data_IF_880470375372
#
_entry.id   IF_880470375372
#
_cell.length_a   1.000
_cell.length_b   1.000
_cell.length_c   1.000
_cell.angle_alpha   90.00
_cell.angle_beta   90.00
_cell.angle_gamma   90.00
#
_symmetry.space_group_name_H-M   'P 1'
#
loop_
_entity.id
_entity.type
_entity.pdbx_description
1 polymer ?
#
# COMPACT_ATOMS: atom_id res chain seq x y z
N UNK A 1 21.26 0.27 18.21
CA UNK A 1 22.05 -1.09 19.26
C UNK A 1 22.06 -2.25 18.69
N UNK A 2 21.37 -2.38 17.38
CA UNK A 2 21.71 -3.53 16.46
C UNK A 2 22.84 -4.34 15.54
N UNK A 3 23.63 -2.49 15.46
CA UNK A 3 24.90 -2.73 14.64
C UNK A 3 26.19 -2.66 15.37
N UNK A 4 26.18 -2.30 17.09
CA UNK A 4 26.81 -2.80 17.65
C UNK A 4 27.08 -4.35 18.12
N UNK A 5 25.97 -4.84 17.85
CA UNK A 5 26.07 -6.22 18.12
C UNK A 5 26.38 -6.98 17.33
N UNK A 6 25.95 -6.38 15.72
CA UNK A 6 26.25 -7.37 14.98
C UNK A 6 28.24 -7.21 14.76
N UNK A 7 29.04 -6.10 15.17
CA UNK A 7 30.54 -5.75 15.11
C UNK A 7 31.04 -6.50 16.04
N UNK A 8 30.26 -6.61 17.66
CA UNK A 8 31.12 -7.74 18.59
C UNK A 8 31.13 -8.58 18.21
N UNK A 9 29.81 -9.12 17.48
CA UNK A 9 29.52 -10.91 16.67
C UNK A 9 31.01 -11.11 15.96
N UNK A 10 30.83 -10.27 15.18
CA UNK A 10 32.11 -10.74 13.83
C UNK A 10 33.36 -10.22 14.66
N UNK A 11 33.93 -9.74 15.41
CA UNK A 11 34.87 -9.36 15.96
C UNK A 11 35.18 -10.75 17.06
N UNK A 12 34.47 -11.69 17.52
CA UNK A 12 34.80 -12.45 18.32
C UNK A 12 34.65 -13.85 17.61
N UNK A 13 34.66 -13.89 16.39
CA UNK A 13 34.37 -14.90 15.50
C UNK A 13 35.87 -14.75 14.29
N UNK A 14 36.65 -13.66 14.07
CA UNK A 14 37.73 -13.41 14.14
C UNK A 14 38.63 -13.79 15.00
N UNK A 15 38.58 -13.52 16.43
CA UNK A 15 39.34 -13.51 16.99
C UNK A 15 39.45 -15.34 17.65
N UNK A 16 38.65 -16.36 17.41
CA UNK A 16 38.53 -17.53 17.45
C UNK A 16 39.15 -18.57 16.83
N UNK A 17 40.06 -18.44 15.97
CA UNK A 17 41.04 -19.04 15.81
C UNK A 17 40.99 -20.55 14.54
N UNK A 18 40.98 -19.63 13.23
CA UNK A 18 40.86 -20.84 11.98
C UNK A 18 42.23 -19.95 11.39
N UNK A 19 43.85 -20.63 12.27
CA UNK A 19 45.14 -20.26 12.15
C UNK A 19 45.30 -21.13 11.25
N UNK A 20 45.55 -21.72 10.31
CA UNK A 20 46.23 -22.09 8.87
C UNK A 20 46.10 -22.24 8.07
N UNK A 21 46.67 -22.19 6.93
CA UNK A 21 46.81 -22.45 5.54
C UNK A 21 45.76 -21.54 4.07
N UNK A 22 44.38 -21.50 4.74
CA UNK A 22 44.02 -20.38 3.09
C UNK A 22 43.44 -19.44 3.69
N UNK A 23 44.77 -18.35 4.53
CA UNK A 23 44.30 -16.98 5.18
C UNK A 23 44.25 -16.04 4.57
N UNK A 24 45.33 -16.07 2.87
CA UNK A 24 45.21 -14.66 2.19
C UNK A 24 43.92 -14.03 1.14
N UNK A 25 43.91 -15.27 0.28
CA UNK A 25 42.43 -15.07 -0.55
C UNK A 25 41.03 -14.53 -0.12
N UNK A 26 41.27 -15.73 0.79
CA UNK A 26 39.68 -15.36 1.67
C UNK A 26 39.34 -13.93 2.60
N UNK A 27 40.55 -13.74 3.07
CA UNK A 27 40.18 -12.34 4.16
C UNK A 27 40.36 -11.41 3.27
N UNK A 28 40.81 -10.92 2.19
CA UNK A 28 40.30 -10.10 1.07
C UNK A 28 39.18 -10.02 0.56
N UNK A 29 38.46 -11.20 0.38
CA UNK A 29 36.76 -11.42 -0.27
C UNK A 29 35.76 -11.14 0.69
N UNK A 30 35.79 -11.72 1.92
CA UNK A 30 34.96 -11.45 2.78
C UNK A 30 35.06 -9.80 3.21
N UNK A 31 35.33 -9.21 3.76
CA UNK A 31 34.98 -7.51 4.15
C UNK A 31 34.52 -7.01 2.55
N UNK A 32 35.31 -7.27 1.23
CA UNK A 32 34.34 -7.08 0.24
C UNK A 32 32.77 -7.70 0.18
N UNK A 33 32.49 -8.56 0.53
CA UNK A 33 31.20 -9.11 0.03
C UNK A 33 30.45 -8.50 1.26
N UNK A 34 30.90 -8.55 2.36
CA UNK A 34 29.86 -7.63 3.54
C UNK A 34 30.07 -6.34 3.23
N UNK A 35 30.35 -5.71 2.22
CA UNK A 35 30.38 -4.69 2.38
C UNK A 35 29.42 -3.91 0.74
N UNK A 36 29.56 -5.07 0.01
CA UNK A 36 28.42 -5.07 -1.41
C UNK A 36 27.13 -5.39 -1.05
N UNK A 37 26.66 -6.57 0.52
CA UNK A 37 25.63 -6.86 0.90
C UNK A 37 25.25 -5.49 2.24
N UNK A 38 26.01 -4.75 2.60
CA UNK A 38 25.86 -3.35 3.45
C UNK A 38 25.10 -2.24 2.14
N UNK A 39 26.25 -2.11 1.63
CA UNK A 39 25.31 -1.31 0.45
C UNK A 39 24.18 -1.41 -0.21
N UNK A 40 24.15 -3.22 -0.42
CA UNK A 40 22.66 -3.29 -0.96
C UNK A 40 21.70 -3.33 0.09
N UNK A 41 21.89 -3.46 0.79
CA UNK A 41 21.00 -3.11 1.98
C UNK A 41 20.45 -1.69 2.60
N UNK A 42 21.47 -0.78 2.62
CA UNK A 42 21.58 0.60 2.59
C UNK A 42 20.74 1.42 1.51
N UNK A 43 21.33 0.76 0.13
CA UNK A 43 20.53 1.25 -0.94
C UNK A 43 18.79 0.74 -0.79
N UNK A 44 18.31 -0.38 -0.78
CA UNK A 44 17.08 -1.13 -0.30
C UNK A 44 16.49 -0.17 0.71
N UNK A 45 16.97 0.11 1.94
CA UNK A 45 16.74 0.89 2.75
C UNK A 45 15.87 2.30 2.74
N UNK A 46 17.12 3.18 1.34
CA UNK A 46 16.42 4.50 2.02
C UNK A 46 15.81 4.98 0.77
N UNK A 47 15.06 4.40 -0.30
CA UNK A 47 14.38 4.95 -1.27
C UNK A 47 12.64 4.66 -0.50
N UNK A 48 12.72 4.48 0.51
CA UNK A 48 11.55 3.64 0.80
C UNK A 48 10.25 4.86 1.37
N UNK A 49 11.09 6.30 1.65
CA UNK A 49 10.12 6.58 2.91
C UNK A 49 9.13 8.08 2.70
N UNK A 50 9.98 8.54 1.19
CA UNK A 50 8.95 9.63 0.77
C UNK A 50 7.78 8.85 -0.13
N UNK A 51 7.54 8.36 -0.54
CA UNK A 51 7.05 8.05 -1.21
C UNK A 51 5.54 6.95 -0.89
N UNK A 52 5.65 6.31 0.35
CA UNK A 52 4.69 5.79 1.12
C UNK A 52 3.75 6.26 1.65
N UNK A 53 3.81 7.81 2.27
CA UNK A 53 2.84 8.03 2.79
C UNK A 53 1.55 8.44 1.46
N UNK A 54 2.19 9.23 0.29
CA UNK A 54 1.43 9.30 -0.70
C UNK A 54 0.54 7.92 -1.52
N UNK A 55 1.52 7.06 -1.25
CA UNK A 55 0.32 5.65 -1.60
C UNK A 55 0.09 4.67 -0.74
N UNK A 56 0.13 5.17 0.68
CA UNK A 56 -0.55 4.72 2.17
C UNK A 56 -2.39 5.36 1.92
N UNK A 57 -1.88 6.72 2.05
CA UNK A 57 -3.74 7.55 1.65
C UNK A 57 -3.79 7.26 -0.15
N UNK A 58 -3.53 6.70 -0.65
CA UNK A 58 -3.91 6.61 -2.23
C UNK A 58 -4.48 5.04 -1.79
N UNK A 59 -4.04 4.15 -0.87
CA UNK A 59 -4.63 2.51 -0.96
C UNK A 59 -5.82 3.13 -0.01
N UNK A 60 -5.79 3.78 1.02
CA UNK A 60 -6.88 3.68 2.00
C UNK A 60 -7.91 4.67 1.22
N UNK A 61 -8.00 5.24 0.26
CA UNK A 61 -9.19 5.85 -0.42
C UNK A 61 -9.66 4.70 -1.35
N UNK A 62 -8.57 4.06 -2.06
CA UNK A 62 -9.14 3.05 -2.82
C UNK A 62 -9.89 2.00 -1.98
N UNK A 63 -9.41 1.16 -0.99
CA UNK A 63 -9.84 0.38 0.16
C UNK A 63 -11.18 0.83 0.56
N UNK A 64 -11.70 2.40 0.84
CA UNK A 64 -12.92 2.68 1.18
C UNK A 64 -13.73 2.85 0.47
N UNK A 65 -13.67 3.44 -1.01
CA UNK A 65 -14.41 3.56 -2.00
C UNK A 65 -15.12 2.62 -2.46
N UNK A 66 -15.15 1.60 -2.44
CA UNK A 66 -16.23 0.86 -3.00
C UNK A 66 -17.08 0.98 -2.34
N UNK A 67 -17.04 0.33 -0.75
CA UNK A 67 -18.42 0.57 0.48
C UNK A 67 -18.94 2.13 0.40
N UNK A 68 -18.54 2.97 0.32
CA UNK A 68 -18.56 4.98 -0.13
C UNK A 68 -19.53 4.45 -1.20
N UNK A 69 -19.03 4.25 -2.33
CA UNK A 69 -19.95 4.64 -4.07
C UNK A 69 -21.11 3.31 -3.61
N UNK A 70 -21.17 2.29 -3.38
CA UNK A 70 -22.47 1.32 -2.94
C UNK A 70 -23.41 2.29 -2.03
N UNK A 71 -22.95 2.79 -1.39
CA UNK A 71 -23.70 3.76 -0.06
C UNK A 71 -24.81 4.42 -0.76
N UNK A 72 -23.85 5.64 -1.63
CA UNK A 72 -24.39 6.76 -2.15
C UNK A 72 -25.18 5.75 -3.57
N UNK A 73 -24.70 5.43 -4.68
CA UNK A 73 -25.74 4.57 -5.62
C UNK A 73 -27.14 4.25 -5.06
N UNK A 74 -27.48 2.98 -3.78
CA UNK A 74 -28.16 2.99 -3.04
C UNK A 74 -29.24 3.75 -2.28
N UNK A 75 -28.63 4.98 -1.51
CA UNK A 75 -29.19 6.17 -1.49
C UNK A 75 -29.90 7.13 -2.45
N UNK A 76 -29.13 7.62 -3.88
CA UNK A 76 -29.96 7.68 -4.97
C UNK A 76 -30.68 7.58 -5.63
N UNK A 77 -30.27 5.50 -5.63
CA UNK A 77 -31.86 5.20 -6.02
C UNK A 77 -33.07 4.93 -5.01
N UNK A 78 -32.80 5.10 -3.75
CA UNK A 78 -33.72 5.78 -2.53
C UNK A 78 -34.80 6.64 -2.95
N UNK A 79 -34.06 8.00 -3.78
CA UNK A 79 -34.28 9.40 -4.40
C UNK A 79 -33.38 10.10 -3.27
N UNK A 80 -32.99 9.82 -2.73
CA UNK A 80 -31.80 11.10 -2.32
C UNK A 80 -31.41 12.05 -3.20
N UNK A 81 -31.24 13.14 -3.09
CA UNK A 81 -30.46 14.30 -4.13
C UNK A 81 -28.58 13.46 -3.47
N UNK A 82 -28.03 14.06 -4.51
CA UNK A 82 -26.36 13.65 -3.96
C UNK A 82 -25.86 14.40 -3.10
N UNK A 83 -26.36 15.21 -2.60
CA UNK A 83 -25.98 16.27 -1.61
C UNK A 83 -26.40 15.49 -0.27
N UNK A 84 -28.09 14.72 -0.29
CA UNK A 84 -28.33 14.43 0.79
C UNK A 84 -28.14 12.73 1.09
N UNK A 85 -27.07 12.50 0.11
CA UNK A 85 -26.89 10.96 -0.02
C UNK A 85 -25.22 11.34 1.09
N UNK A 86 -24.52 12.55 0.50
CA UNK A 86 -23.53 12.72 1.28
C UNK A 86 -23.41 12.93 2.94
N UNK A 87 -24.76 13.64 2.77
CA UNK A 87 -24.58 14.45 4.28
C UNK A 87 -25.60 12.69 5.33
N UNK A 88 -26.13 11.86 4.25
CA UNK A 88 -26.72 10.32 5.59
C UNK A 88 -25.42 9.61 5.62
N UNK A 89 -24.38 10.28 4.24
CA UNK A 89 -23.04 9.07 4.54
C UNK A 89 -22.64 9.58 5.60
N UNK A 90 -21.85 10.80 5.82
CA UNK A 90 -21.03 11.48 6.62
C UNK A 90 -22.25 11.65 8.14
N UNK A 91 -23.10 11.85 8.37
CA UNK A 91 -23.70 11.99 9.45
C UNK A 91 -23.73 10.31 10.27
N UNK A 92 -24.11 9.26 9.14
CA UNK A 92 -23.57 8.24 9.61
C UNK A 92 -22.19 7.50 10.54
N UNK A 93 -21.29 7.99 9.41
CA UNK A 93 -19.69 8.41 9.77
C UNK A 93 -19.58 8.60 11.27
N UNK A 94 -19.94 9.83 11.08
CA UNK A 94 -19.58 10.28 13.01
C UNK A 94 -20.19 9.67 14.01
N UNK A 95 -21.31 9.29 13.38
CA UNK A 95 -22.45 8.71 14.10
C UNK A 95 -21.46 7.33 14.98
N UNK A 96 -21.10 6.39 14.12
CA UNK A 96 -20.39 5.12 14.45
C UNK A 96 -18.69 5.37 14.71
N UNK A 97 -18.58 6.38 14.33
CA UNK A 97 -17.43 7.02 14.67
C UNK A 97 -17.07 7.35 16.28
N UNK A 98 -18.19 8.12 17.31
CA UNK A 98 -18.44 8.38 18.39
C UNK A 98 -18.74 6.95 19.06
N UNK A 99 -19.48 6.49 18.62
CA UNK A 99 -20.00 5.10 19.14
C UNK A 99 -19.12 3.75 19.68
N UNK A 100 -18.03 3.56 18.54
CA UNK A 100 -17.51 2.63 18.51
C UNK A 100 -15.75 3.14 18.81
N UNK A 101 -15.45 4.27 18.73
CA UNK A 101 -14.23 5.25 18.67
C UNK A 101 -13.46 4.25 17.46
N UNK A 102 -13.85 4.52 16.42
CA UNK A 102 -12.94 3.90 15.07
C UNK A 102 -12.31 4.71 14.43
N UNK A 103 -11.45 4.34 14.24
CA UNK A 103 -10.32 4.92 13.35
C UNK A 103 -10.81 5.80 12.48
N UNK A 104 -10.02 7.08 12.27
CA UNK A 104 -10.49 8.03 11.02
C UNK A 104 -10.25 7.30 9.79
N UNK A 105 -11.55 7.46 8.87
CA UNK A 105 -10.96 7.02 7.65
C UNK A 105 -10.92 8.41 6.53
N UNK A 106 -9.70 8.11 5.31
CA UNK A 106 -9.56 9.61 5.04
C UNK A 106 -10.69 9.89 3.72
N UNK A 107 -11.11 8.80 3.39
CA UNK A 107 -12.26 8.76 2.56
C UNK A 107 -13.41 10.13 3.05
N UNK A 108 -14.25 9.04 4.37
CA UNK A 108 -15.11 9.78 5.14
C UNK A 108 -14.61 11.21 5.49
N UNK A 109 -13.17 11.75 5.81
CA UNK A 109 -13.18 12.91 6.57
C UNK A 109 -13.14 14.08 5.43
N UNK A 110 -12.78 13.82 3.77
CA UNK A 110 -12.73 14.39 2.60
C UNK A 110 -14.08 14.57 2.38
N UNK A 111 -15.26 13.69 2.94
CA UNK A 111 -16.68 14.28 2.47
C UNK A 111 -16.84 14.76 3.05
N UNK A 112 -16.31 14.68 4.65
CA UNK A 112 -17.41 15.70 5.55
C UNK A 112 -16.94 17.30 5.48
N UNK A 113 -15.21 17.32 4.87
CA UNK A 113 -14.54 18.76 4.12
C UNK A 113 -15.64 19.43 3.04
N UNK A 114 -16.06 18.37 2.59
CA UNK A 114 -17.20 18.80 1.06
C UNK A 114 -18.35 19.11 0.96
N UNK A 115 -18.76 18.62 2.29
CA UNK A 115 -20.24 19.02 3.23
C UNK A 115 -20.12 20.07 4.06
N UNK A 116 -19.18 20.43 4.71
CA UNK A 116 -18.94 21.92 4.95
C UNK A 116 -18.80 23.24 3.75
N UNK A 117 -17.36 22.58 2.73
CA UNK A 117 -18.08 23.88 1.83
C UNK A 117 -19.13 23.86 1.03
N UNK A 118 -19.81 22.89 0.91
CA UNK A 118 -21.70 23.11 0.80
C UNK A 118 -22.14 23.85 1.60
N UNK A 119 -22.03 23.68 3.14
CA UNK A 119 -22.71 24.26 4.20
C UNK A 119 -22.40 26.09 4.02
N UNK A 120 -21.14 26.26 3.50
CA UNK A 120 -20.57 27.22 4.05
C UNK A 120 -20.86 28.40 2.41
N UNK A 121 -21.70 27.49 1.30
CA UNK A 121 -22.18 28.53 0.23
C UNK A 121 -21.63 28.41 -1.46
N UNK A 122 -20.11 27.03 -1.44
CA UNK A 122 -19.81 26.45 -2.47
C UNK A 122 -20.71 25.88 -3.23
N UNK A 123 -20.90 25.42 -4.25
CA UNK A 123 -22.20 25.10 -4.86
C UNK A 123 -21.19 23.74 -5.17
N UNK A 124 -22.70 23.07 -5.16
CA UNK A 124 -22.59 20.94 -5.00
C UNK A 124 -21.81 21.04 -6.15
N UNK A 125 -21.28 21.76 -7.22
CA UNK A 125 -20.52 21.27 -8.73
C UNK A 125 -19.26 21.68 -8.55
N UNK A 126 -18.58 22.77 -8.27
CA UNK A 126 -17.56 23.21 -7.41
C UNK A 126 -17.06 22.06 -6.14
N UNK A 127 -17.89 21.90 -5.09
CA UNK A 127 -17.34 20.75 -4.01
C UNK A 127 -16.98 19.46 -4.76
N UNK A 128 -17.85 18.63 -5.32
CA UNK A 128 -17.46 17.66 -5.96
C UNK A 128 -16.14 17.60 -6.65
N UNK A 129 -15.59 18.84 -7.54
CA UNK A 129 -14.63 18.90 -7.74
C UNK A 129 -13.12 19.53 -7.53
N UNK A 130 -13.52 20.06 -6.46
CA UNK A 130 -12.18 19.88 -4.87
C UNK A 130 -12.65 18.36 -4.38
N UNK A 131 -13.72 18.06 -3.72
CA UNK A 131 -13.03 16.01 -3.47
C UNK A 131 -12.16 15.85 -4.47
N UNK A 132 -12.62 15.64 -5.70
CA UNK A 132 -11.92 15.02 -7.16
C UNK A 132 -10.92 15.35 -6.85
N UNK A 133 -10.21 16.68 -7.07
CA UNK A 133 -8.72 17.32 -6.71
C UNK A 133 -7.74 16.50 -5.55
N UNK A 134 -8.85 16.65 -4.09
CA UNK A 134 -8.41 16.47 -2.57
C UNK A 134 -8.11 14.70 -2.81
N UNK A 135 -8.71 14.10 -3.24
CA UNK A 135 -8.54 12.34 -3.28
C UNK A 135 -7.43 11.99 -3.96
N UNK A 136 -7.78 12.77 -5.75
CA UNK A 136 -6.34 12.37 -7.08
C UNK A 136 -6.67 10.80 -6.71
N UNK A 137 -7.72 10.20 -7.00
CA UNK A 137 -7.66 8.52 -7.76
C UNK A 137 -8.48 8.34 -8.56
N UNK A 138 -8.60 7.78 -8.85
CA UNK A 138 -9.58 7.59 -10.49
C UNK A 138 -10.53 7.34 -10.44
N UNK A 139 -10.97 6.39 -9.66
CA UNK A 139 -12.26 5.57 -9.41
C UNK A 139 -12.87 6.83 -8.87
N UNK A 140 -12.28 7.68 -7.93
CA UNK A 140 -13.08 8.88 -7.07
C UNK A 140 -13.58 9.94 -8.40
N UNK A 141 -12.31 10.39 -9.10
CA UNK A 141 -12.46 11.59 -10.69
C UNK A 141 -13.46 10.59 -10.98
N UNK A 142 -14.10 9.22 -11.15
CA UNK A 142 -14.94 9.26 -12.83
C UNK A 142 -16.45 9.18 -11.65
N UNK A 143 -15.94 8.83 -10.11
CA UNK A 143 -17.74 8.81 -9.21
C UNK A 143 -17.90 10.49 -9.27
N UNK A 144 -17.07 11.55 -8.86
CA UNK A 144 -17.00 13.10 -9.10
C UNK A 144 -17.81 13.28 -9.90
N UNK A 145 -17.23 12.88 -10.99
CA UNK A 145 -18.16 13.17 -12.54
C UNK A 145 -19.31 12.65 -12.75
N UNK A 146 -19.67 11.61 -12.31
CA UNK A 146 -20.98 11.11 -12.51
C UNK A 146 -22.18 12.05 -11.42
N UNK A 147 -21.43 12.68 -10.01
CA UNK A 147 -22.26 13.34 -9.16
C UNK A 147 -22.80 14.83 -9.66
N UNK A 148 -21.77 15.05 -10.47
CA UNK A 148 -21.12 16.60 -11.04
C UNK A 148 -22.56 16.60 -12.51
N UNK A 149 -22.54 15.31 -12.38
CA UNK A 149 -23.51 15.27 -14.21
C UNK A 149 -24.93 15.13 -13.47
N UNK A 150 -24.99 14.31 -12.43
CA UNK A 150 -26.57 14.41 -11.82
C UNK A 150 -27.02 15.70 -10.83
N UNK A 151 -26.49 16.42 -10.72
CA UNK A 151 -26.39 17.97 -10.37
C UNK A 151 -27.12 18.27 -11.37
N UNK A 152 -26.28 18.28 -12.76
CA UNK A 152 -26.82 18.65 -13.86
C UNK A 152 -28.04 18.77 -14.77
N UNK A 153 -28.61 17.20 -14.69
CA UNK A 153 -29.52 16.60 -15.44
C UNK A 153 -30.96 16.15 -14.24
N UNK A 154 -30.50 15.82 -13.35
CA UNK A 154 -31.48 15.36 -12.70
C UNK A 154 -31.47 14.04 -12.67
N UNK A 155 -32.19 13.54 -11.26
CA UNK A 155 -31.86 11.96 -11.09
C UNK A 155 -32.11 10.40 -11.33
N UNK A 156 -32.71 11.24 -12.17
CA UNK A 156 -33.59 9.28 -12.96
C UNK A 156 -32.64 8.71 -13.60
N UNK A 157 -31.39 8.95 -14.64
CA UNK A 157 -30.83 8.06 -15.26
C UNK A 157 -29.71 7.72 -14.79
N UNK A 158 -29.08 8.63 -13.32
CA UNK A 158 -27.92 8.48 -12.74
C UNK A 158 -27.79 7.11 -11.75
N UNK A 159 -28.94 7.32 -11.39
CA UNK A 159 -28.50 5.00 -10.10
C UNK A 159 -28.49 4.49 -10.66
N UNK A 160 -28.65 3.80 -12.00
CA UNK A 160 -28.07 3.04 -12.55
C UNK A 160 -26.62 2.99 -13.15
N UNK A 161 -26.20 4.30 -13.67
CA UNK A 161 -24.51 4.33 -14.13
C UNK A 161 -24.13 4.37 -12.59
N UNK A 162 -24.31 4.97 -12.00
CA UNK A 162 -23.77 4.94 -10.23
C UNK A 162 -23.60 3.26 -10.01
N UNK A 163 -24.34 2.74 -10.03
CA UNK A 163 -24.71 1.12 -9.66
C UNK A 163 -23.69 0.31 -10.04
N UNK A 164 -23.94 0.90 -11.54
CA UNK A 164 -22.65 0.16 -12.91
C UNK A 164 -21.12 0.53 -12.17
N UNK A 165 -20.70 1.97 -11.68
CA UNK A 165 -19.63 2.04 -11.38
C UNK A 165 -19.23 1.91 -10.08
N UNK A 166 -20.38 1.71 -9.03
CA UNK A 166 -20.09 0.72 -7.69
C UNK A 166 -19.46 -0.66 -7.57
N UNK A 167 -20.30 -1.14 -8.35
CA UNK A 167 -20.17 -2.63 -9.01
C UNK A 167 -18.72 -3.10 -9.36
N UNK A 168 -18.29 -2.28 -10.50
CA UNK A 168 -16.73 -2.34 -11.07
C UNK A 168 -15.81 -1.94 -9.62
N UNK A 169 -15.87 -1.07 -8.94
CA UNK A 169 -15.32 -0.72 -7.98
C UNK A 169 -15.59 -2.09 -6.93
N UNK A 170 -16.21 -2.47 -6.54
CA UNK A 170 -16.24 -4.02 -5.84
C UNK A 170 -15.16 -4.69 -6.08
N UNK A 171 -15.51 -5.32 -7.47
CA UNK A 171 -15.04 -5.90 -8.15
C UNK A 171 -13.07 -6.00 -8.67
N UNK A 172 -12.83 -4.46 -8.56
CA UNK A 172 -11.60 -4.29 -8.80
C UNK A 172 -11.14 -4.37 -7.30
N UNK A 173 -11.58 -4.33 -6.26
CA UNK A 173 -10.92 -4.60 -5.16
C UNK A 173 -11.22 -6.12 -4.60
N UNK A 174 -12.07 -6.95 -5.14
CA UNK A 174 -12.18 -8.72 -4.76
C UNK A 174 -10.69 -8.78 -5.54
N UNK A 175 -10.40 -8.41 -6.92
CA UNK A 175 -9.46 -8.65 -8.11
C UNK A 175 -8.10 -8.22 -7.21
N UNK A 176 -7.63 -7.27 -6.54
CA UNK A 176 -6.93 -6.59 -5.82
C UNK A 176 -6.07 -7.54 -4.77
N UNK A 177 -7.75 -8.18 -3.82
CA UNK A 177 -6.87 -8.86 -2.90
C UNK A 177 -7.00 -10.33 -3.38
N UNK A 178 -7.68 -10.36 -4.32
CA UNK A 178 -6.66 -12.01 -4.53
C UNK A 178 -5.50 -12.09 -5.20
N UNK A 179 -5.09 -10.90 -6.05
CA UNK A 179 -3.81 -10.61 -6.31
C UNK A 179 -2.65 -10.44 -5.61
N UNK A 180 -2.84 -9.74 -4.08
CA UNK A 180 -2.32 -10.01 -3.27
C UNK A 180 -1.89 -10.97 -2.30
N UNK A 181 -3.09 -12.01 -2.46
CA UNK A 181 -2.95 -13.66 -1.80
C UNK A 181 -2.11 -14.16 -2.55
N UNK A 182 -1.77 -13.80 -4.06
CA UNK A 182 -0.60 -14.74 -5.23
C UNK A 182 0.20 -14.19 -5.17
N UNK A 183 0.75 -13.05 -4.79
CA UNK A 183 1.59 -12.65 -4.75
C UNK A 183 2.71 -12.84 -3.43
N UNK A 184 1.70 -12.96 -2.54
CA UNK A 184 2.49 -13.48 -0.93
C UNK A 184 3.51 -14.82 -1.05
N UNK A 185 2.35 -15.43 -1.72
CA UNK A 185 3.04 -16.94 -2.28
C UNK A 185 4.44 -16.95 -2.74
N UNK A 186 4.91 -16.09 -3.69
CA UNK A 186 5.69 -15.99 -4.61
C UNK A 186 6.61 -14.94 -4.14
N UNK A 187 6.79 -14.25 -3.11
CA UNK A 187 7.59 -13.49 -2.42
C UNK A 187 7.85 -14.45 -1.57
N UNK A 188 7.77 -15.61 -1.23
CA UNK A 188 8.78 -16.77 -0.21
C UNK A 188 9.36 -17.54 -1.05
N UNK A 189 9.27 -17.37 -2.18
CA UNK A 189 10.12 -18.58 -3.36
C UNK A 189 11.60 -17.85 -2.95
N UNK A 190 11.51 -16.27 -3.01
CA UNK A 190 12.81 -15.61 -2.88
C UNK A 190 14.12 -16.41 -2.23
N UNK A 191 13.28 -15.73 -0.44
CA UNK A 191 14.35 -16.38 0.22
C UNK A 191 14.79 -17.69 0.19
N UNK A 192 13.51 -18.42 -0.12
CA UNK A 192 14.06 -20.25 -0.10
C UNK A 192 14.98 -20.33 -1.20
N UNK A 193 14.75 -19.69 -2.22
CA UNK A 193 16.17 -20.06 -3.59
C UNK A 193 17.28 -19.31 -3.25
N UNK A 194 17.27 -18.29 -2.38
CA UNK A 194 18.43 -17.64 -1.77
C UNK A 194 19.19 -18.48 -0.72
N UNK A 195 18.52 -19.12 -0.20
CA UNK A 195 19.16 -19.92 0.92
C UNK A 195 19.65 -21.19 0.27
N UNK A 196 19.11 -21.96 -0.50
CA UNK A 196 19.43 -23.03 -1.26
C UNK A 196 20.55 -22.80 -2.01
N UNK A 197 20.89 -21.40 -2.85
CA UNK A 197 22.01 -20.96 -3.11
C UNK A 197 23.36 -20.97 -2.09
N UNK A 198 23.14 -20.73 -0.86
CA UNK A 198 24.04 -20.32 -0.05
C UNK A 198 24.50 -21.67 0.45
N UNK A 199 23.57 -22.89 1.10
CA UNK A 199 24.19 -24.05 1.00
C UNK A 199 24.96 -24.58 0.01
N UNK A 200 24.68 -24.52 -1.40
CA UNK A 200 25.05 -24.80 -2.72
C UNK A 200 26.59 -24.58 -2.67
N UNK A 201 27.21 -22.80 -2.46
CA UNK A 201 27.95 -22.98 -2.42
C UNK A 201 29.08 -23.22 -1.23
N UNK A 202 28.43 -23.95 0.15
CA UNK A 202 29.01 -24.40 1.11
C UNK A 202 29.59 -25.37 1.01
N UNK A 203 28.93 -26.66 0.15
CA UNK A 203 28.80 -27.97 -0.29
C UNK A 203 29.65 -27.92 -1.87
N UNK A 204 30.28 -27.36 -2.36
CA UNK A 204 30.84 -26.93 -3.58
C UNK A 204 32.02 -26.32 -3.18
N UNK A 205 32.78 -25.76 -1.70
CA UNK A 205 33.34 -25.04 -2.07
C UNK A 205 34.36 -26.30 -1.64
N UNK A 206 34.53 -27.11 -0.60
CA UNK A 206 35.45 -28.22 -0.25
C UNK A 206 35.49 -29.19 -1.10
N UNK A 207 34.54 -29.61 -2.46
CA UNK A 207 34.87 -30.35 -3.42
C UNK A 207 36.12 -29.63 -4.51
N UNK A 208 36.06 -28.21 -4.73
CA UNK A 208 37.06 -27.70 -5.09
C UNK A 208 38.43 -27.89 -4.99
N UNK A 209 38.30 -27.26 -3.57
CA UNK A 209 39.61 -27.43 -2.82
C UNK A 209 40.45 -28.84 -2.31
N UNK A 210 39.46 -29.64 -2.58
CA UNK A 210 40.15 -31.38 -2.79
C UNK A 210 40.04 -31.70 -4.06
N UNK A 211 39.77 -31.39 -4.93
CA UNK A 211 40.29 -31.88 -6.37
C UNK A 211 41.30 -31.09 -6.72
N UNK A 212 41.44 -29.77 -6.14
CA UNK A 212 42.91 -29.25 -6.91
C UNK A 212 44.21 -29.36 -5.79
N UNK A 213 43.88 -30.41 -5.08
CA UNK A 213 45.06 -30.59 -4.58
C UNK A 213 45.71 -32.38 -4.74
N UNK A 214 44.85 -32.62 -5.98
CA UNK A 214 45.47 -34.06 -6.66
C UNK A 214 46.18 -33.58 -7.90
#
# INVERSE_FOLDING_TARGET
MVLLSALVVTKKIISAGFSGMIADGIKSMVPVLFLILGIMLFFFGGILEERENKKKREEELKNSFPEFALKISMLIRAGFTPKGAFEKTGSNYLRKREKENAPKDVLYEEILISLREMESGVSQKDAYEHFEKRCNVFEITRFSGLLIRAVKRGNTALGEELREESQRAVLAKQELIRKRGETAGTKLLFPMMLFLLIVMIIILYPAFTSLSML
#
